data_IF_916144361717
#
_entry.id   IF_916144361717
#
_cell.length_a   1.000
_cell.length_b   1.000
_cell.length_c   1.000
_cell.angle_alpha   90.00
_cell.angle_beta   90.00
_cell.angle_gamma   90.00
#
_symmetry.space_group_name_H-M   'P 1'
#
loop_
_entity.id
_entity.type
_entity.pdbx_description
1 polymer ?
#
# COMPACT_ATOMS: atom_id res chain seq x y z
N UNK A 1 -12.77 -25.33 -33.75
CA UNK A 1 -13.81 -24.14 -33.24
C UNK A 1 -12.25 -23.03 -33.29
N UNK A 2 -12.50 -21.93 -34.13
CA UNK A 2 -11.79 -20.83 -34.15
C UNK A 2 -11.34 -20.55 -32.98
N UNK A 3 -10.36 -20.29 -32.98
CA UNK A 3 -9.29 -19.70 -31.99
C UNK A 3 -9.63 -18.31 -31.72
N UNK A 4 -10.60 -17.45 -31.10
CA UNK A 4 -10.91 -16.29 -31.72
C UNK A 4 -9.41 -15.55 -30.42
N UNK A 5 -8.55 -15.04 -31.47
CA UNK A 5 -7.41 -14.20 -31.07
C UNK A 5 -7.85 -13.07 -30.45
N UNK A 6 -8.24 -12.96 -29.46
CA UNK A 6 -8.56 -11.46 -28.55
C UNK A 6 -7.21 -10.44 -28.52
N UNK A 7 -7.34 -9.20 -28.75
CA UNK A 7 -6.09 -8.39 -28.39
C UNK A 7 -5.37 -8.50 -27.17
N UNK A 8 -4.42 -9.30 -27.05
CA UNK A 8 -3.59 -9.07 -25.43
C UNK A 8 -2.71 -8.49 -25.68
N UNK A 9 -2.24 -7.36 -26.25
CA UNK A 9 -1.59 -5.81 -25.68
C UNK A 9 -0.26 -6.07 -26.19
N UNK A 10 0.32 -5.86 -25.29
CA UNK A 10 2.02 -6.06 -25.52
C UNK A 10 2.84 -7.31 -24.82
N UNK A 11 2.09 -8.05 -24.31
CA UNK A 11 2.67 -8.61 -23.27
C UNK A 11 2.10 -10.04 -24.32
N UNK A 12 3.13 -11.45 -23.27
CA UNK A 12 2.63 -13.35 -24.15
C UNK A 12 1.02 -13.38 -23.55
N UNK A 13 0.64 -14.07 -25.02
CA UNK A 13 -1.01 -14.34 -24.67
C UNK A 13 -1.71 -15.10 -23.42
N UNK A 14 -2.63 -14.60 -22.94
CA UNK A 14 -3.13 -14.89 -21.60
C UNK A 14 -3.66 -17.29 -22.25
N UNK A 15 -3.38 -17.56 -21.14
CA UNK A 15 -3.34 -19.18 -21.22
C UNK A 15 -4.78 -19.38 -20.79
N UNK A 16 -5.76 -19.95 -21.11
CA UNK A 16 -6.68 -20.29 -20.82
C UNK A 16 -6.91 -21.67 -19.78
N UNK A 17 -7.75 -21.42 -18.83
CA UNK A 17 -7.37 -22.26 -17.91
C UNK A 17 -8.77 -22.04 -17.36
N UNK A 18 -9.43 -22.90 -16.59
CA UNK A 18 -10.70 -23.27 -15.62
C UNK A 18 -10.44 -22.38 -14.61
N UNK A 19 -10.95 -21.38 -13.95
CA UNK A 19 -11.00 -21.33 -12.72
C UNK A 19 -11.39 -22.38 -11.74
N UNK A 20 -10.50 -22.57 -10.77
CA UNK A 20 -11.49 -23.88 -9.48
C UNK A 20 -12.32 -23.32 -9.27
N UNK A 21 -13.31 -24.47 -8.66
CA UNK A 21 -14.48 -24.00 -8.04
C UNK A 21 -13.98 -23.41 -6.81
N UNK A 22 -14.90 -22.46 -6.89
CA UNK A 22 -14.77 -21.33 -5.30
C UNK A 22 -14.85 -22.55 -4.11
N UNK A 23 -14.15 -22.67 -3.27
CA UNK A 23 -14.48 -23.24 -1.53
C UNK A 23 -15.69 -23.08 -1.53
N UNK A 24 -16.31 -24.05 -0.85
CA UNK A 24 -17.93 -24.34 -0.31
C UNK A 24 -17.66 -23.29 0.77
N UNK A 25 -18.44 -22.26 0.80
CA UNK A 25 -18.74 -21.69 1.94
C UNK A 25 -19.04 -22.39 3.51
N UNK A 26 -17.73 -23.03 4.17
CA UNK A 26 -17.62 -22.88 5.37
C UNK A 26 -17.05 -22.65 6.14
N UNK A 27 -17.61 -22.58 7.61
CA UNK A 27 -16.71 -21.56 8.59
C UNK A 27 -14.92 -21.63 8.77
N UNK A 28 -14.65 -23.16 8.41
CA UNK A 28 -13.23 -23.59 8.51
C UNK A 28 -12.85 -23.17 6.66
N UNK A 29 -13.08 -23.13 5.70
CA UNK A 29 -12.53 -22.57 4.89
C UNK A 29 -12.41 -20.65 4.60
N UNK A 30 -13.67 -20.46 5.28
CA UNK A 30 -13.71 -18.57 5.87
C UNK A 30 -12.52 -18.36 6.20
N UNK A 31 -12.31 -19.19 7.60
CA UNK A 31 -10.67 -19.12 8.49
C UNK A 31 -9.91 -18.73 7.50
N UNK A 32 -9.81 -19.99 6.64
CA UNK A 32 -8.66 -20.12 5.47
C UNK A 32 -8.21 -18.76 4.91
N UNK A 33 -9.55 -18.41 3.96
CA UNK A 33 -9.34 -17.23 2.96
C UNK A 33 -9.18 -16.00 4.00
N UNK A 34 -9.89 -15.96 5.24
CA UNK A 34 -9.86 -14.71 5.68
C UNK A 34 -7.90 -14.05 6.21
N UNK A 35 -7.69 -15.13 6.75
CA UNK A 35 -6.35 -15.61 7.61
C UNK A 35 -5.29 -14.69 6.63
N UNK A 36 -4.77 -14.97 5.59
CA UNK A 36 -4.15 -14.08 4.86
C UNK A 36 -4.45 -12.78 4.60
N UNK A 37 -5.38 -12.56 4.53
CA UNK A 37 -6.34 -10.44 4.27
C UNK A 37 -5.94 -10.22 5.39
N UNK A 38 -6.26 -10.91 6.89
CA UNK A 38 -6.38 -10.22 8.37
C UNK A 38 -4.80 -10.01 7.86
N UNK A 39 -3.51 -10.93 8.26
CA UNK A 39 -2.09 -10.62 7.74
C UNK A 39 -1.86 -9.31 7.38
N UNK A 40 -1.89 -9.29 6.17
CA UNK A 40 -1.95 -8.34 5.24
C UNK A 40 -2.52 -6.74 5.79
N UNK A 41 -3.82 -6.67 6.04
CA UNK A 41 -4.34 -6.15 6.58
C UNK A 41 -3.47 -4.90 7.62
N UNK A 42 -3.51 -6.10 8.72
CA UNK A 42 -2.67 -5.98 10.08
C UNK A 42 -1.08 -4.77 9.79
N UNK A 43 -0.50 -5.23 8.97
CA UNK A 43 0.70 -4.66 8.38
C UNK A 43 0.37 -3.62 7.74
N UNK A 44 -0.94 -3.29 6.92
CA UNK A 44 -1.15 -2.02 6.53
C UNK A 44 -1.11 -1.03 7.33
N UNK A 45 -1.95 -1.31 8.34
CA UNK A 45 -2.57 -0.42 9.74
C UNK A 45 -1.54 -0.31 10.39
N UNK A 46 -0.12 0.73 9.93
CA UNK A 46 0.83 1.34 10.72
C UNK A 46 0.68 2.07 12.21
N UNK A 47 1.68 1.79 12.91
CA UNK A 47 1.69 2.68 14.13
C UNK A 47 1.44 4.01 13.97
N UNK A 48 1.79 4.86 12.47
CA UNK A 48 2.06 6.49 12.36
C UNK A 48 0.38 6.42 11.72
N UNK A 49 -0.45 5.95 11.29
CA UNK A 49 -1.64 5.96 11.02
C UNK A 49 -2.64 6.70 12.58
N UNK A 50 -1.59 5.55 13.62
CA UNK A 50 -2.87 5.56 15.09
C UNK A 50 -2.21 7.10 15.72
N UNK A 51 -1.30 8.19 14.96
CA UNK A 51 -0.89 9.26 15.38
C UNK A 51 -1.51 10.44 14.66
N UNK A 52 -1.70 10.35 13.30
CA UNK A 52 -1.66 11.09 12.44
C UNK A 52 -3.26 11.24 12.58
N UNK A 53 -3.86 10.09 12.37
CA UNK A 53 -5.56 10.29 12.80
C UNK A 53 -6.17 11.31 13.49
N UNK A 54 -5.58 11.13 14.85
CA UNK A 54 -6.08 12.20 16.18
C UNK A 54 -5.43 13.50 16.17
N UNK A 55 -3.98 13.54 15.63
CA UNK A 55 -3.20 14.64 15.55
C UNK A 55 -4.13 16.17 14.44
N UNK A 56 -4.55 15.11 13.44
CA UNK A 56 -5.24 15.67 12.38
C UNK A 56 -6.97 15.83 12.56
N UNK A 57 -7.13 14.89 13.44
CA UNK A 57 -9.11 15.17 14.05
C UNK A 57 -8.95 15.96 15.12
N UNK A 58 -7.36 16.90 15.74
CA UNK A 58 -7.50 17.28 16.60
C UNK A 58 -7.17 18.83 15.97
N UNK A 59 -6.38 19.34 15.08
CA UNK A 59 -5.91 20.44 14.10
C UNK A 59 -7.38 20.63 13.68
N UNK A 60 -7.91 19.54 13.02
CA UNK A 60 -8.68 20.36 12.01
C UNK A 60 -10.26 20.01 12.16
N UNK A 61 -10.50 19.39 13.49
CA UNK A 61 -11.51 19.27 14.48
C UNK A 61 -12.54 17.55 13.64
N UNK A 62 -13.41 16.92 13.95
CA UNK A 62 -14.48 15.69 13.05
C UNK A 62 -14.75 15.89 11.87
N UNK A 63 -14.67 17.45 11.23
CA UNK A 63 -14.95 17.55 10.26
C UNK A 63 -14.40 16.86 9.12
N UNK A 64 -13.23 16.46 9.33
CA UNK A 64 -11.86 15.99 8.89
C UNK A 64 -12.43 14.88 8.47
N UNK A 65 -13.17 13.72 9.55
CA UNK A 65 -13.66 12.15 9.47
C UNK A 65 -14.10 12.03 7.90
N UNK A 66 -15.31 12.49 7.79
CA UNK A 66 -15.96 11.94 6.18
C UNK A 66 -14.82 11.88 4.88
N UNK A 67 -13.58 12.70 4.91
CA UNK A 67 -12.65 12.30 4.17
C UNK A 67 -12.52 10.93 4.53
N UNK A 68 -11.81 10.68 5.41
CA UNK A 68 -11.34 8.95 5.84
C UNK A 68 -12.45 8.02 5.49
N UNK A 69 -13.78 8.39 5.41
CA UNK A 69 -14.69 7.62 5.11
C UNK A 69 -14.51 7.23 3.81
N UNK A 70 -14.53 8.51 2.91
CA UNK A 70 -14.63 8.33 1.35
C UNK A 70 -13.07 7.55 1.23
N UNK A 71 -12.29 7.74 1.48
CA UNK A 71 -10.96 7.49 1.06
C UNK A 71 -11.08 5.76 1.70
N UNK A 72 -11.38 5.62 2.04
CA UNK A 72 -11.59 4.09 2.91
C UNK A 72 -13.06 3.06 1.70
N UNK A 73 -13.64 3.67 1.64
CA UNK A 73 -14.77 3.24 0.27
C UNK A 73 -14.15 3.24 -0.66
N UNK A 74 -13.21 4.17 -1.18
CA UNK A 74 -12.58 4.12 -2.85
C UNK A 74 -11.24 3.09 -2.66
N UNK A 75 -10.57 3.15 -1.79
CA UNK A 75 -9.83 1.70 -1.29
C UNK A 75 -10.54 0.14 -1.31
N UNK A 76 -11.55 0.01 -0.52
CA UNK A 76 -12.02 -1.15 -0.59
C UNK A 76 -12.85 -1.24 -1.90
N UNK A 77 -13.10 -0.56 -3.02
CA UNK A 77 -13.86 -0.30 -4.11
C UNK A 77 -12.52 -0.60 -5.16
N UNK A 78 -11.02 -0.23 -4.98
CA UNK A 78 -9.93 -0.51 -5.87
C UNK A 78 -9.52 -1.88 -5.05
N UNK A 79 -9.55 -2.19 -4.14
CA UNK A 79 -9.07 -3.78 -3.78
C UNK A 79 -9.72 -4.61 -4.40
N UNK A 80 -11.19 -4.73 -4.31
CA UNK A 80 -12.07 -5.76 -5.00
C UNK A 80 -11.96 -5.62 -6.43
N UNK A 81 -11.60 -4.74 -7.07
CA UNK A 81 -11.42 -4.28 -8.51
C UNK A 81 -10.15 -5.36 -8.76
N UNK A 82 -9.42 -5.05 -8.20
CA UNK A 82 -7.57 -5.54 -8.20
C UNK A 82 -7.69 -6.88 -8.12
N UNK A 83 -8.66 -7.57 -6.88
CA UNK A 83 -8.74 -8.99 -6.70
C UNK A 83 -9.10 -9.31 -7.76
N UNK A 84 -10.64 -9.26 -8.42
CA UNK A 84 -11.05 -9.34 -9.37
C UNK A 84 -10.61 -9.27 -10.55
N UNK A 85 -9.60 -8.58 -10.94
CA UNK A 85 -8.82 -8.74 -12.19
C UNK A 85 -7.41 -10.00 -11.73
N UNK A 86 -6.98 -9.89 -10.75
CA UNK A 86 -5.78 -10.97 -10.60
C UNK A 86 -6.74 -12.62 -11.02
N UNK A 87 -8.48 -12.98 -10.28
CA UNK A 87 -8.69 -13.82 -10.58
C UNK A 87 -9.55 -14.44 -12.20
N UNK A 88 -9.51 -13.36 -12.57
CA UNK A 88 -10.09 -13.00 -13.84
C UNK A 88 -8.68 -13.40 -15.40
N UNK A 89 -7.30 -12.94 -14.61
CA UNK A 89 -6.48 -12.45 -15.86
C UNK A 89 -5.56 -13.92 -14.82
N UNK A 90 -5.55 -13.99 -13.88
CA UNK A 90 -4.05 -14.95 -13.33
C UNK A 90 -3.20 -14.17 -13.05
N UNK A 91 -3.34 -12.60 -13.55
CA UNK A 91 -1.67 -11.83 -13.23
C UNK A 91 -2.12 -10.63 -12.23
N UNK A 92 -1.13 -10.07 -12.20
CA UNK A 92 -1.38 -8.78 -11.10
C UNK A 92 -1.93 -7.51 -12.08
N UNK A 93 -2.49 -6.50 -11.26
CA UNK A 93 -3.45 -5.27 -11.86
C UNK A 93 -2.03 -4.58 -12.52
N UNK A 94 -0.94 -4.95 -11.93
CA UNK A 94 0.67 -4.09 -12.39
C UNK A 94 0.97 -4.67 -13.98
N UNK A 95 0.85 -6.22 -13.77
CA UNK A 95 1.09 -6.81 -15.30
C UNK A 95 0.34 -5.79 -15.77
N UNK A 96 -1.32 -5.97 -15.70
CA UNK A 96 -2.77 -5.36 -16.60
C UNK A 96 -1.96 -4.41 -17.14
N UNK A 97 -1.65 -3.35 -15.75
CA UNK A 97 -1.30 -1.60 -16.85
C UNK A 97 0.01 -1.74 -18.03
N UNK A 98 1.08 -2.95 -17.68
CA UNK A 98 1.96 -3.18 -18.40
C UNK A 98 1.47 -3.60 -19.94
N UNK A 99 0.05 -4.30 -20.04
CA UNK A 99 -0.26 -4.26 -21.34
C UNK A 99 -0.43 -3.09 -22.20
N UNK A 100 -1.08 -2.45 -21.43
CA UNK A 100 -1.50 -0.78 -22.31
C UNK A 100 -0.60 0.00 -22.49
N UNK A 101 -1.54 0.80 -23.78
CA UNK A 101 0.05 1.54 -24.45
C UNK A 101 0.03 2.88 -23.26
N UNK A 102 0.88 3.17 -22.73
CA UNK A 102 2.52 3.42 -23.38
C UNK A 102 3.34 1.96 -23.65
N UNK A 103 3.06 0.82 -22.58
CA UNK A 103 3.81 -0.09 -23.24
C UNK A 103 4.61 -0.34 -21.49
N UNK A 104 5.06 -1.89 -21.82
CA UNK A 104 5.57 -2.38 -19.85
C UNK A 104 6.99 -1.45 -19.71
N UNK A 105 7.77 -1.01 -20.68
CA UNK A 105 9.11 0.18 -20.01
C UNK A 105 8.56 1.31 -19.94
N UNK A 106 7.47 1.83 -20.48
CA UNK A 106 7.28 3.36 -19.52
C UNK A 106 6.56 2.60 -18.42
N UNK A 107 5.47 1.84 -17.79
CA UNK A 107 4.49 1.97 -16.87
C UNK A 107 5.94 1.35 -16.23
N UNK A 108 6.77 0.33 -16.63
CA UNK A 108 7.79 0.03 -15.26
C UNK A 108 8.58 1.03 -14.79
N UNK A 109 8.90 2.10 -15.42
CA UNK A 109 10.21 3.36 -14.73
C UNK A 109 8.42 4.06 -14.25
N UNK A 110 7.37 3.97 -14.81
CA UNK A 110 6.90 5.14 -13.83
C UNK A 110 6.17 5.11 -12.36
N UNK A 111 6.25 3.17 -12.31
CA UNK A 111 5.67 2.38 -11.40
C UNK A 111 6.78 2.94 -10.28
N UNK A 112 8.21 2.29 -11.11
CA UNK A 112 9.17 2.66 -10.10
C UNK A 112 10.00 3.53 -9.25
N UNK A 113 9.54 5.22 -10.03
CA UNK A 113 9.60 6.09 -9.70
C UNK A 113 8.14 6.79 -8.84
N UNK A 114 7.22 6.33 -9.16
CA UNK A 114 5.88 6.32 -8.07
C UNK A 114 6.38 5.61 -6.66
N UNK A 115 6.88 4.46 -6.75
CA UNK A 115 7.33 3.90 -5.34
C UNK A 115 8.71 4.49 -4.90
N UNK A 116 9.44 5.20 -5.34
CA UNK A 116 10.27 5.02 -4.65
C UNK A 116 10.21 6.77 -4.49
N UNK A 117 8.99 7.60 -4.84
CA UNK A 117 8.44 8.71 -4.27
C UNK A 117 7.48 8.78 -3.06
N UNK A 118 6.81 7.53 -2.84
CA UNK A 118 5.60 7.36 -2.24
C UNK A 118 6.55 6.60 -0.72
N UNK A 119 7.23 5.82 -0.84
CA UNK A 119 8.59 5.10 0.23
C UNK A 119 9.43 6.32 0.47
N UNK A 120 10.12 7.18 -0.47
CA UNK A 120 10.84 8.00 -0.21
C UNK A 120 10.47 9.33 0.41
N UNK A 121 9.09 9.42 0.60
CA UNK A 121 8.38 10.65 1.04
C UNK A 121 9.05 11.14 2.69
N UNK A 122 9.90 12.13 2.54
CA UNK A 122 10.33 12.36 4.17
C UNK A 122 8.78 12.46 5.11
N UNK A 123 7.63 12.78 4.57
CA UNK A 123 6.39 12.40 5.86
C UNK A 123 6.47 11.06 6.63
N UNK A 124 6.56 10.19 6.26
CA UNK A 124 6.85 9.07 6.78
C UNK A 124 8.35 8.61 7.67
N UNK A 125 8.99 9.58 7.15
CA UNK A 125 10.38 9.06 8.34
C UNK A 125 9.99 9.79 9.36
N UNK A 126 9.51 11.62 8.78
CA UNK A 126 9.09 12.42 10.39
C UNK A 126 7.38 12.29 11.20
N UNK A 127 6.69 11.40 10.58
CA UNK A 127 5.56 11.04 11.17
C UNK A 127 6.22 9.49 12.39
N UNK A 128 7.13 8.88 11.94
CA UNK A 128 7.77 7.89 12.12
C UNK A 128 8.65 8.70 13.47
N UNK A 129 9.27 9.89 13.12
CA UNK A 129 10.48 10.44 14.22
C UNK A 129 9.06 10.94 15.14
N UNK A 130 8.20 11.58 14.81
CA UNK A 130 7.19 12.07 15.97
C UNK A 130 6.64 11.26 16.71
N UNK A 131 6.40 10.04 16.24
CA UNK A 131 6.12 8.86 17.41
C UNK A 131 6.80 8.43 18.24
N UNK A 132 8.53 8.55 17.67
CA UNK A 132 9.15 7.61 19.09
C UNK A 132 9.34 9.04 19.60
N UNK A 133 9.35 10.35 19.44
CA UNK A 133 9.87 11.11 20.37
C UNK A 133 8.68 11.13 21.32
N UNK A 134 7.66 11.10 20.61
CA UNK A 134 6.08 11.24 21.96
C UNK A 134 5.86 10.12 22.55
N UNK A 135 6.98 8.73 22.22
CA UNK A 135 6.82 7.87 23.25
C UNK A 135 8.23 7.75 24.17
N UNK A 136 9.36 8.78 24.11
CA UNK A 136 9.79 8.78 25.08
C UNK A 136 9.91 10.18 25.74
N UNK A 137 9.29 11.26 24.89
CA UNK A 137 8.89 12.73 25.95
C UNK A 137 7.90 12.48 26.52
N UNK A 138 6.74 11.77 26.44
CA UNK A 138 5.59 11.57 26.64
C UNK A 138 4.71 12.72 26.43
N UNK A 139 5.08 13.43 25.65
CA UNK A 139 4.11 14.82 25.16
C UNK A 139 4.25 14.99 23.19
N UNK A 140 3.21 15.21 22.78
CA UNK A 140 3.34 15.49 21.22
C UNK A 140 4.25 16.69 20.83
N UNK A 141 5.27 16.40 19.82
CA UNK A 141 6.18 17.70 19.58
C UNK A 141 5.59 18.92 18.87
N UNK A 142 6.04 19.73 19.76
CA UNK A 142 5.82 21.38 20.01
C UNK A 142 6.42 22.10 18.89
N UNK A 143 6.39 23.28 18.33
CA UNK A 143 7.37 24.35 18.16
C UNK A 143 8.81 24.62 18.58
N UNK A 144 8.55 24.15 19.84
CA UNK A 144 10.49 24.28 20.18
C UNK A 144 10.94 23.36 20.11
N UNK A 145 10.24 21.80 19.69
CA UNK A 145 10.83 20.99 19.81
C UNK A 145 11.00 19.98 18.38
N UNK A 146 10.90 20.83 17.44
CA UNK A 146 11.29 20.73 16.31
C UNK A 146 12.94 19.86 15.79
N UNK A 147 13.86 20.83 16.65
CA UNK A 147 14.87 20.35 16.33
C UNK A 147 15.08 18.87 16.72
N UNK A 148 14.95 18.27 17.95
CA UNK A 148 14.62 17.09 18.19
C UNK A 148 13.72 16.08 17.07
N UNK A 149 12.88 16.26 17.04
CA UNK A 149 11.98 15.71 16.24
C UNK A 149 12.85 15.67 14.39
N UNK A 150 13.15 16.75 14.09
CA UNK A 150 14.07 17.07 12.95
C UNK A 150 15.19 15.42 12.53
N UNK A 151 15.69 15.40 14.09
CA UNK A 151 16.97 14.85 14.59
C UNK A 151 16.92 13.62 14.56
N UNK A 152 15.84 13.15 15.14
CA UNK A 152 15.50 11.91 14.80
C UNK A 152 14.60 11.19 13.58
N UNK A 153 13.85 12.54 12.96
CA UNK A 153 13.72 11.69 11.40
C UNK A 153 14.88 11.11 10.45
N UNK A 154 16.14 12.63 10.17
CA UNK A 154 17.01 12.14 9.99
C UNK A 154 18.03 10.65 10.28
N UNK A 155 17.93 10.16 12.09
CA UNK A 155 18.38 9.24 12.11
C UNK A 155 17.41 8.02 12.02
N UNK A 156 16.30 7.91 11.57
CA UNK A 156 15.63 6.86 10.85
C UNK A 156 15.35 6.57 9.92
N UNK A 157 15.57 7.86 9.05
CA UNK A 157 15.99 7.85 7.49
C UNK A 157 16.96 7.01 6.94
N UNK A 158 18.71 7.40 7.51
CA UNK A 158 19.92 7.12 7.77
C UNK A 158 19.48 5.50 8.12
N UNK A 159 18.86 4.85 8.91
CA UNK A 159 18.96 3.74 9.24
C UNK A 159 18.26 2.69 8.41
N UNK A 160 16.89 3.35 8.07
CA UNK A 160 15.85 3.31 6.51
C UNK A 160 17.30 2.03 5.77
N UNK A 161 17.98 3.94 5.18
CA UNK A 161 18.78 3.50 3.73
C UNK A 161 19.55 2.39 4.41
N UNK A 162 20.59 2.75 5.19
CA UNK A 162 21.37 1.48 5.88
C UNK A 162 20.94 -0.06 5.54
N UNK A 163 20.03 -0.03 5.97
CA UNK A 163 19.51 -1.64 5.95
C UNK A 163 18.69 -1.74 4.79
N UNK A 164 18.49 -1.13 4.13
CA UNK A 164 18.34 -1.23 2.67
C UNK A 164 19.25 -1.59 1.73
N UNK A 165 20.41 -0.55 1.49
CA UNK A 165 21.97 -0.78 1.43
C UNK A 165 22.71 -2.19 1.70
N UNK A 166 22.25 -2.43 3.31
CA UNK A 166 22.91 -4.26 3.67
C UNK A 166 22.16 -5.17 3.52
N UNK A 167 20.72 -4.77 3.08
CA UNK A 167 19.29 -5.79 3.23
C UNK A 167 19.16 -6.87 1.50
N UNK A 168 19.97 -6.17 0.37
CA UNK A 168 20.02 -6.32 -0.67
C UNK A 168 20.60 -7.35 -1.08
N UNK A 169 21.89 -7.87 -0.23
CA UNK A 169 22.53 -9.17 -0.84
C UNK A 169 21.95 -9.91 -0.47
#
# INVERSE_FOLDING_TARGET
>A
MAEERIDHGKMPDWGRADLPAPPEFNFRNAISVIGPGTICLSMSIGSGEWLMGPAAAAQFGPSILWITLVSVWLQLIFNQECARYVMYCGETTYSGFMRTSPGPRFWGWAYAIMGALQVGWPGWAAASAATIFASIAGHIPGAPDKGAVLAWGYVSFASVVLVLLFGGS
#
